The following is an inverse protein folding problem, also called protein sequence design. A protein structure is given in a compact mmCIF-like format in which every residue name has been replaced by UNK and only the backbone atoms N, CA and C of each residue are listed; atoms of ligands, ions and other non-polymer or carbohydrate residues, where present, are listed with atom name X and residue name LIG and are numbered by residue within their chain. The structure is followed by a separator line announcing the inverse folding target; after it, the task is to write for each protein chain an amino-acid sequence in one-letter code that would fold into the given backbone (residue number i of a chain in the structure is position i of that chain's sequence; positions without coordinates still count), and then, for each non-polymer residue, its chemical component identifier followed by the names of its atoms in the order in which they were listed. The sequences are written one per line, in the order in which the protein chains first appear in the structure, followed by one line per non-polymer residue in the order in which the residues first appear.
data_IF_292719649219
#
_entry.id   IF_292719649219
#
_cell.length_a   1.000
_cell.length_b   1.000
_cell.length_c   1.000
_cell.angle_alpha   90.00
_cell.angle_beta   90.00
_cell.angle_gamma   90.00
#
_symmetry.space_group_name_H-M   'P 1'
#
loop_
_entity.id
_entity.type
_entity.pdbx_description
1 polymer ?
#
# COMPACT_ATOMS: atom_id res chain seq x y z
N UNK A 1 7.89 -5.12 -22.08
CA UNK A 1 7.26 -4.94 -21.33
C UNK A 1 7.54 -4.79 -19.91
N UNK A 2 8.21 -4.09 -18.77
CA UNK A 2 8.57 -4.51 -17.70
C UNK A 2 7.27 -3.30 -16.58
N UNK A 3 6.24 -4.08 -16.38
CA UNK A 3 5.41 -3.35 -15.85
C UNK A 3 4.66 -3.84 -14.22
N UNK A 4 5.92 -4.10 -13.89
CA UNK A 4 6.04 -5.14 -12.37
C UNK A 4 5.94 -4.00 -11.08
N UNK A 5 5.83 -2.89 -11.59
CA UNK A 5 5.64 -1.47 -10.83
C UNK A 5 4.52 -1.03 -10.93
N UNK A 6 3.59 -0.46 -9.54
CA UNK A 6 2.83 0.08 -9.41
C UNK A 6 2.81 1.50 -8.73
N UNK A 7 2.36 2.39 -8.63
CA UNK A 7 2.66 3.40 -7.78
C UNK A 7 0.92 3.92 -7.26
N UNK A 8 0.87 2.93 -5.78
CA UNK A 8 -0.72 3.49 -5.32
C UNK A 8 -0.28 4.44 -4.12
N UNK A 9 -1.23 5.75 -4.60
CA UNK A 9 -1.38 6.66 -3.59
C UNK A 9 -2.06 5.91 -2.43
N UNK A 10 -1.90 6.11 -0.74
CA UNK A 10 -3.00 5.99 0.07
C UNK A 10 -4.03 7.42 0.50
N UNK A 11 -5.19 6.45 1.03
CA UNK A 11 -5.58 7.59 1.27
C UNK A 11 -5.39 8.02 2.86
N UNK A 12 -5.09 7.20 3.35
CA UNK A 12 -4.32 7.24 4.95
C UNK A 12 -2.51 7.19 4.76
N UNK A 13 -1.61 8.00 5.98
CA UNK A 13 -0.50 7.43 6.25
C UNK A 13 -0.65 6.02 6.75
N UNK A 14 0.07 5.18 6.44
CA UNK A 14 0.25 3.49 6.80
C UNK A 14 2.16 3.70 6.68
N UNK A 15 2.31 2.62 8.23
CA UNK A 15 3.31 2.15 8.90
C UNK A 15 3.73 0.90 8.03
N UNK A 16 4.30 0.94 6.92
CA UNK A 16 4.83 -0.54 6.55
C UNK A 16 6.18 -0.15 6.36
N UNK A 17 7.54 -1.28 5.91
CA UNK A 17 8.61 -1.21 5.22
C UNK A 17 8.47 -1.73 3.91
N UNK A 18 9.83 -1.57 3.32
CA UNK A 18 10.58 -1.58 2.34
C UNK A 18 10.77 -3.65 2.13
N UNK A 19 9.85 -4.20 1.12
CA UNK A 19 9.62 -5.24 0.88
C UNK A 19 8.91 -6.32 1.77
N UNK A 20 7.57 -5.34 2.26
CA UNK A 20 6.64 -5.74 2.92
C UNK A 20 5.47 -6.37 1.88
N UNK A 21 4.98 -7.79 2.11
CA UNK A 21 4.08 -8.14 1.34
C UNK A 21 2.53 -7.85 1.77
N UNK A 22 2.16 -6.99 1.09
CA UNK A 22 0.68 -6.44 1.02
C UNK A 22 -0.11 -6.78 0.04
N UNK A 23 -1.53 -7.06 0.12
CA UNK A 23 -2.58 -7.51 -0.04
C UNK A 23 -3.80 -6.93 -0.42
N UNK A 24 -3.75 -7.10 -1.93
CA UNK A 24 -4.57 -6.36 -2.47
C UNK A 24 -6.21 -6.15 -2.57
N UNK A 25 -6.73 -5.84 -2.16
CA UNK A 25 -8.37 -6.37 -2.31
C UNK A 25 -8.83 -5.07 -3.40
N UNK A 26 -9.97 -5.77 -4.19
CA UNK A 26 -11.11 -4.53 -4.70
C UNK A 26 -12.47 -4.76 -4.39
N UNK A 27 -13.23 -3.90 -4.30
CA UNK A 27 -14.28 -3.94 -4.54
C UNK A 27 -15.32 -4.22 -5.48
N UNK A 28 -16.35 -5.64 -4.62
CA UNK A 28 -17.08 -6.28 -6.20
C UNK A 28 -18.53 -6.23 -5.90
N UNK A 29 -19.78 -6.26 -6.00
CA UNK A 29 -20.56 -6.04 -5.44
C UNK A 29 -21.07 -6.57 -4.46
N UNK A 30 -20.20 -4.99 -3.60
CA UNK A 30 -20.58 -5.53 -1.77
C UNK A 30 -19.19 -6.06 -1.12
N UNK A 31 -18.25 -6.69 -1.68
CA UNK A 31 -17.53 -7.89 -1.14
C UNK A 31 -16.17 -7.19 -1.72
N UNK A 32 -15.36 -7.87 -0.24
CA UNK A 32 -13.85 -7.56 -1.05
C UNK A 32 -13.44 -9.06 -1.32
N UNK A 33 -12.68 -8.67 -2.59
CA UNK A 33 -12.25 -9.65 -3.21
C UNK A 33 -10.55 -9.80 -3.41
N UNK A 34 -9.94 -10.49 -3.22
CA UNK A 34 -8.03 -10.47 -3.28
C UNK A 34 -8.01 -10.86 -4.81
N UNK A 35 -7.33 -9.75 -4.82
CA UNK A 35 -6.53 -9.02 -6.27
C UNK A 35 -5.13 -9.84 -6.63
N UNK A 36 -4.54 -9.76 -5.55
CA UNK A 36 -3.28 -9.94 -5.78
C UNK A 36 -2.51 -9.54 -4.49
N UNK A 37 -0.96 -9.99 -4.40
CA UNK A 37 0.18 -9.55 -3.31
C UNK A 37 0.95 -8.87 -4.25
N UNK A 38 1.04 -7.00 -3.40
CA UNK A 38 2.05 -6.54 -4.39
C UNK A 38 3.34 -6.36 -2.87
N UNK A 39 4.69 -6.08 -3.44
CA UNK A 39 5.63 -5.47 -2.25
C UNK A 39 5.59 -4.14 -2.21
N UNK A 40 5.68 -3.33 -1.12
CA UNK A 40 6.36 -2.83 -1.01
C UNK A 40 7.83 -1.87 -1.59
N UNK A 41 7.88 -1.10 -2.20
CA UNK A 41 9.47 -0.60 -2.72
C UNK A 41 9.79 0.37 -2.70
N UNK A 42 9.04 1.23 -2.20
CA UNK A 42 8.59 2.64 -1.98
C UNK A 42 7.84 3.05 -0.84
N UNK A 43 8.38 4.00 0.10
CA UNK A 43 8.04 4.31 1.63
C UNK A 43 7.71 6.02 1.34
N UNK A 44 6.52 6.06 0.95
CA UNK A 44 5.86 7.52 0.60
C UNK A 44 5.68 8.21 2.25
N UNK A 45 6.60 8.19 3.19
CA UNK A 45 6.38 8.66 4.55
C UNK A 45 5.86 10.13 4.45
N UNK A 46 4.45 10.52 4.85
CA UNK A 46 3.77 11.21 4.55
C UNK A 46 3.91 12.02 5.98
N UNK A 47 4.82 12.62 5.89
CA UNK A 47 5.50 13.25 7.04
C UNK A 47 4.31 14.00 8.14
N UNK A 48 4.24 13.79 8.86
CA UNK A 48 3.63 14.32 10.26
C UNK A 48 3.79 13.20 11.33
N UNK A 49 4.66 13.16 12.02
CA UNK A 49 4.97 14.24 13.17
C UNK A 49 3.52 13.74 14.35
N UNK A 50 3.58 12.74 15.09
CA UNK A 50 2.80 12.51 16.01
C UNK A 50 3.44 11.23 16.90
N UNK A 51 4.79 10.80 17.05
CA UNK A 51 5.46 9.78 17.96
C UNK A 51 6.57 10.62 18.43
N UNK A 52 6.75 12.03 18.92
CA UNK A 52 7.25 12.91 20.06
C UNK A 52 6.47 13.62 21.02
N UNK A 53 5.62 13.21 21.01
CA UNK A 53 4.65 13.79 23.09
C UNK A 53 4.78 12.94 23.50
#
# INVERSE_FOLDING_TARGET
MKGNLAKIQLTSPACTEVGEKVALLRRIEKHWRLVGKCQTVSLCFSFHAQILQ
#
